data_IF_549717064051
#
_entry.id   IF_549717064051
#
_cell.length_a   1.000
_cell.length_b   1.000
_cell.length_c   1.000
_cell.angle_alpha   90.00
_cell.angle_beta   90.00
_cell.angle_gamma   90.00
#
_symmetry.space_group_name_H-M   'P 1'
#
loop_
_entity.id
_entity.type
_entity.pdbx_description
1 polymer ?
#
# COMPACT_ATOMS: atom_id res chain seq x y z
N UNK A 1 36.85 -10.11 -3.27
CA UNK A 1 35.94 -10.88 -3.46
C UNK A 1 34.44 -10.32 -2.59
N UNK A 2 34.86 -10.40 -0.74
CA UNK A 2 33.82 -10.30 -0.26
C UNK A 2 33.06 -8.55 0.17
N UNK A 3 33.71 -7.75 -0.24
CA UNK A 3 33.25 -6.39 -0.53
C UNK A 3 31.98 -6.50 -1.54
N UNK A 4 32.47 -7.20 -3.13
CA UNK A 4 31.07 -7.12 -3.97
C UNK A 4 29.91 -8.49 -3.46
N UNK A 5 30.50 -9.52 -2.77
CA UNK A 5 29.20 -10.60 -2.64
C UNK A 5 28.27 -9.69 -1.53
N UNK A 6 29.24 -8.98 -0.33
CA UNK A 6 28.33 -8.14 0.83
C UNK A 6 27.37 -6.99 0.00
N UNK A 7 28.26 -6.34 -0.72
CA UNK A 7 27.25 -5.39 -1.69
C UNK A 7 26.21 -5.85 -2.37
N UNK A 8 25.78 -7.10 -3.33
CA UNK A 8 25.26 -7.63 -3.57
C UNK A 8 23.95 -8.23 -2.78
N UNK A 9 24.60 -8.48 -1.57
CA UNK A 9 23.41 -9.05 -0.21
C UNK A 9 22.96 -7.60 0.27
N UNK A 10 23.07 -6.54 -0.26
CA UNK A 10 22.66 -5.16 0.69
C UNK A 10 21.77 -4.63 -0.76
N UNK A 11 22.34 -4.49 -1.47
CA UNK A 11 21.22 -4.16 -2.56
C UNK A 11 20.23 -5.04 -2.82
N UNK A 12 20.33 -6.47 -3.13
CA UNK A 12 19.32 -7.81 -2.81
C UNK A 12 18.32 -6.97 -2.02
N UNK A 13 18.62 -6.75 -0.94
CA UNK A 13 18.15 -7.18 0.80
C UNK A 13 17.49 -5.55 0.84
N UNK A 14 17.81 -4.81 0.37
CA UNK A 14 17.09 -3.24 0.39
C UNK A 14 15.83 -3.46 -0.79
N UNK A 15 16.07 -3.72 -2.20
CA UNK A 15 15.53 -3.75 -3.29
C UNK A 15 14.10 -4.74 -2.63
N UNK A 16 14.52 -5.92 -1.70
CA UNK A 16 13.20 -6.94 -1.84
C UNK A 16 12.44 -6.53 -0.23
N UNK A 17 13.06 -5.65 0.42
CA UNK A 17 12.46 -4.89 1.48
C UNK A 17 11.22 -4.06 0.99
N UNK A 18 12.11 -2.84 0.03
CA UNK A 18 11.20 -2.38 -1.24
C UNK A 18 9.90 -2.40 -1.44
N UNK A 19 9.87 -3.78 -2.06
CA UNK A 19 9.18 -4.28 -2.77
C UNK A 19 7.77 -4.83 -2.26
N UNK A 20 8.54 -5.42 -0.68
CA UNK A 20 7.77 -5.59 0.11
C UNK A 20 6.69 -4.54 1.04
N UNK A 21 7.73 -3.41 1.32
CA UNK A 21 6.60 -1.97 1.87
C UNK A 21 5.94 -2.11 1.17
N UNK A 22 6.17 -1.60 -0.39
CA UNK A 22 5.05 -1.18 -1.47
C UNK A 22 3.99 -2.61 -1.73
N UNK A 23 4.55 -3.84 -1.51
CA UNK A 23 2.96 -4.70 -1.35
C UNK A 23 2.12 -4.23 0.04
N UNK A 24 2.76 -4.13 1.04
CA UNK A 24 1.76 -3.78 2.62
C UNK A 24 1.14 -2.74 2.44
N UNK A 25 2.04 -1.14 1.96
CA UNK A 25 1.12 0.20 1.69
C UNK A 25 0.34 -0.21 0.90
N UNK A 26 -0.14 -0.68 -0.37
CA UNK A 26 -1.17 -0.92 -1.30
C UNK A 26 -2.15 -1.69 -0.72
N UNK A 27 -1.81 -2.86 0.22
CA UNK A 27 -2.96 -3.85 0.69
C UNK A 27 -3.85 -2.94 1.31
N UNK A 28 -3.10 -2.46 2.59
CA UNK A 28 -3.53 -1.35 3.37
C UNK A 28 -4.80 -0.69 2.57
N UNK A 29 -3.68 0.20 1.29
CA UNK A 29 -4.99 1.63 0.95
C UNK A 29 -5.84 0.33 0.35
N UNK A 30 -5.73 -1.20 -0.49
CA UNK A 30 -6.90 -1.98 -0.91
C UNK A 30 -8.18 -2.13 -0.42
N UNK A 31 -8.02 -2.21 0.53
CA UNK A 31 -8.63 -2.67 1.68
C UNK A 31 -9.55 -1.94 1.74
N UNK A 32 -9.46 -0.67 2.15
CA UNK A 32 -10.24 -0.02 2.29
C UNK A 32 -11.79 0.29 1.94
N UNK A 33 -11.46 -0.22 0.42
CA UNK A 33 -12.57 -0.56 -0.55
C UNK A 33 -12.45 -0.42 -2.21
N UNK A 34 -13.53 -0.95 -2.99
CA UNK A 34 -13.05 -0.62 -4.04
C UNK A 34 -13.42 0.22 -4.69
N UNK A 35 -13.28 1.57 -4.17
CA UNK A 35 -13.17 2.53 -4.62
C UNK A 35 -14.82 3.82 -4.59
N UNK A 36 -14.94 3.00 -3.27
CA UNK A 36 -15.80 3.79 -2.56
C UNK A 36 -15.06 5.52 -1.87
N UNK A 37 -16.30 6.45 -1.92
CA UNK A 37 -15.74 7.55 -1.74
C UNK A 37 -16.87 8.05 -0.53
N UNK A 38 -16.60 8.70 0.50
CA UNK A 38 -17.20 9.29 1.32
C UNK A 38 -17.53 10.28 1.18
N UNK A 39 -18.78 10.95 1.18
CA UNK A 39 -19.03 12.48 1.34
C UNK A 39 -19.89 12.45 2.77
N UNK A 40 -19.20 13.75 3.32
CA UNK A 40 -19.97 14.21 4.64
C UNK A 40 -20.68 15.15 4.14
N UNK A 41 -22.10 15.84 4.62
CA UNK A 41 -22.62 17.09 5.16
C UNK A 41 -22.00 17.97 5.52
N UNK A 42 -21.62 19.22 5.41
CA UNK A 42 -21.14 20.30 6.20
C UNK A 42 -21.84 21.80 6.23
N UNK A 43 -21.15 22.87 5.91
CA UNK A 43 -21.82 23.74 6.18
C UNK A 43 -21.84 24.89 4.79
N UNK A 44 -22.43 25.56 4.34
CA UNK A 44 -22.17 26.78 3.29
C UNK A 44 -20.49 27.45 3.51
N UNK A 45 -20.06 27.97 2.94
CA UNK A 45 -18.96 28.82 3.39
C UNK A 45 -19.02 30.21 2.28
N UNK A 46 -20.35 29.89 0.27
CA UNK A 46 -20.55 30.83 0.10
C UNK A 46 -22.03 31.15 -0.07
N UNK A 47 -22.29 32.26 -0.46
CA UNK A 47 -23.45 32.99 -0.58
C UNK A 47 -23.62 32.17 -2.17
N UNK A 48 -24.65 31.39 -2.44
CA UNK A 48 -25.77 31.50 -3.49
C UNK A 48 -26.97 31.12 -3.81
N UNK A 49 -27.72 30.74 -4.56
CA UNK A 49 -29.10 30.76 -4.90
C UNK A 49 -30.13 31.56 -3.65
N UNK A 50 -29.78 32.62 -3.62
CA UNK A 50 -30.73 33.64 -2.58
C UNK A 50 -30.00 32.93 -1.32
N UNK A 51 -29.21 31.98 -0.72
CA UNK A 51 -29.24 31.35 0.45
C UNK A 51 -27.87 32.30 0.98
N UNK A 52 -27.75 32.42 2.40
CA UNK A 52 -26.94 32.93 3.40
C UNK A 52 -25.71 31.65 3.15
N UNK A 53 -24.37 32.49 2.89
CA UNK A 53 -23.54 31.59 3.47
C UNK A 53 -23.42 30.63 5.27
N UNK A 54 -23.61 29.64 5.65
CA UNK A 54 -23.23 29.31 7.39
C UNK A 54 -24.91 28.23 7.23
N UNK A 55 -25.18 27.82 5.95
CA UNK A 55 -26.26 26.74 6.01
C UNK A 55 -25.93 25.76 5.97
N UNK A 56 -26.87 24.33 6.85
CA UNK A 56 -26.06 23.72 6.67
C UNK A 56 -26.63 22.86 5.61
N UNK A 57 -25.73 21.94 5.13
CA UNK A 57 -26.18 20.90 3.73
C UNK A 57 -26.63 19.44 4.84
N UNK A 58 -27.55 19.03 4.59
CA UNK A 58 -28.27 17.75 5.26
C UNK A 58 -28.65 16.83 3.98
N UNK A 59 -28.39 15.68 4.09
CA UNK A 59 -28.55 14.35 2.96
C UNK A 59 -29.68 13.77 3.71
N UNK A 60 -30.81 14.12 2.67
CA UNK A 60 -32.52 13.45 2.68
C UNK A 60 -32.04 12.21 2.23
N UNK A 61 -33.54 11.44 2.29
CA UNK A 61 -33.43 10.00 1.46
C UNK A 61 -33.58 10.24 0.19
N UNK A 62 -34.32 11.04 -0.57
CA UNK A 62 -34.40 10.95 -2.04
C UNK A 62 -32.72 11.83 -2.30
N UNK A 63 -31.83 12.31 -1.70
CA UNK A 63 -30.68 12.79 -2.32
C UNK A 63 -29.65 11.46 -3.07
N UNK A 64 -29.75 10.25 -2.61
CA UNK A 64 -28.60 9.81 -2.98
C UNK A 64 -29.30 8.89 -4.69
N UNK A 65 -30.77 8.56 -5.07
CA UNK A 65 -31.18 8.29 -5.93
C UNK A 65 -31.43 9.88 -7.10
N UNK A 66 -31.49 10.71 -6.40
CA UNK A 66 -31.55 12.06 -7.03
C UNK A 66 -29.45 12.36 -7.69
N UNK A 67 -28.81 11.94 -7.20
CA UNK A 67 -27.04 11.91 -7.34
C UNK A 67 -27.10 10.60 -8.19
N UNK A 68 -27.50 9.36 -8.33
CA UNK A 68 -27.75 8.44 -9.25
C UNK A 68 -28.30 8.79 -10.90
N UNK A 69 -29.55 9.59 -10.75
CA UNK A 69 -29.95 9.99 -11.56
C UNK A 69 -29.34 11.10 -12.38
N UNK A 70 -28.72 12.31 -11.55
CA UNK A 70 -28.29 13.21 -11.96
C UNK A 70 -26.37 13.13 -12.46
N UNK A 71 -25.93 11.85 -12.23
CA UNK A 71 -24.54 11.71 -12.30
C UNK A 71 -24.14 10.47 -13.08
N UNK A 72 -23.93 10.03 -14.09
CA UNK A 72 -23.94 8.94 -14.84
C UNK A 72 -22.10 8.54 -14.50
N UNK A 73 -21.65 9.67 -13.77
CA UNK A 73 -20.05 8.73 -13.94
C UNK A 73 -20.55 7.98 -12.06
N UNK A 74 -21.61 7.85 -11.43
CA UNK A 74 -21.30 7.35 -10.36
C UNK A 74 -22.40 5.96 -10.46
N UNK A 75 -21.77 4.83 -10.07
CA UNK A 75 -22.72 3.87 -10.49
C UNK A 75 -23.03 3.45 -9.45
N UNK A 76 -23.17 3.42 -8.05
CA UNK A 76 -24.34 3.62 -6.90
C UNK A 76 -23.72 4.77 -5.73
N UNK A 77 -24.75 4.63 -5.50
CA UNK A 77 -24.72 5.22 -4.08
C UNK A 77 -25.60 5.28 -2.90
N UNK A 78 -25.55 5.25 -1.39
CA UNK A 78 -26.20 4.70 -0.21
C UNK A 78 -25.69 5.31 0.80
N UNK A 79 -26.82 5.32 1.60
CA UNK A 79 -27.41 6.12 3.07
C UNK A 79 -26.51 5.33 4.09
N UNK A 80 -25.99 6.45 4.82
CA UNK A 80 -25.78 5.66 6.22
C UNK A 80 -25.57 6.26 7.45
N UNK A 81 -26.22 6.09 8.42
CA UNK A 81 -26.57 6.86 10.02
C UNK A 81 -25.73 6.23 10.66
N UNK A 82 -24.89 6.91 11.46
CA UNK A 82 -23.76 6.30 12.19
C UNK A 82 -24.23 7.07 13.98
N UNK A 83 -24.24 6.53 14.92
CA UNK A 83 -24.40 6.93 16.28
C UNK A 83 -23.39 5.95 16.98
N UNK A 84 -22.71 6.45 18.29
CA UNK A 84 -22.14 6.12 19.25
C UNK A 84 -22.79 5.35 20.31
N UNK A 85 -22.70 3.71 20.85
CA UNK A 85 -23.84 3.37 21.35
C UNK A 85 -23.45 2.11 22.29
N UNK A 86 -23.45 2.51 23.25
CA UNK A 86 -23.57 1.17 23.74
C UNK A 86 -23.73 -0.38 23.20
N UNK A 87 -23.49 -1.07 23.24
CA UNK A 87 -23.39 -2.84 22.56
C UNK A 87 -23.04 -3.72 23.47
N UNK A 88 -23.99 -4.11 24.21
CA UNK A 88 -24.04 -5.18 24.89
C UNK A 88 -24.30 -6.41 24.98
N UNK A 89 -23.53 -7.52 25.70
CA UNK A 89 -23.96 -9.02 25.14
C UNK A 89 -23.70 -9.29 26.91
N UNK A 90 -24.69 -9.70 27.74
CA UNK A 90 -24.25 -10.47 28.80
C UNK A 90 -23.92 -9.10 29.74
N UNK A 91 -23.00 -9.33 30.64
CA UNK A 91 -22.19 -8.46 31.56
C UNK A 91 -21.61 -7.52 30.76
N UNK A 92 -20.90 -7.59 29.78
CA UNK A 92 -20.20 -6.98 28.79
C UNK A 92 -20.64 -5.75 28.55
N UNK A 93 -19.93 -4.79 28.15
CA UNK A 93 -20.19 -3.50 27.81
C UNK A 93 -19.82 -3.03 26.95
N UNK A 94 -19.68 -2.44 25.68
CA UNK A 94 -18.64 -1.51 24.68
C UNK A 94 -19.42 -0.61 23.51
N UNK A 95 -18.41 0.12 24.07
CA UNK A 95 -18.92 1.69 22.91
C UNK A 95 -18.50 1.51 21.64
N UNK A 96 -19.56 1.11 20.63
CA UNK A 96 -18.99 1.00 19.32
C UNK A 96 -20.25 2.17 18.65
N UNK A 97 -19.37 2.30 17.07
CA UNK A 97 -20.09 3.08 15.97
C UNK A 97 -21.63 1.90 15.65
N UNK A 98 -22.16 2.34 15.81
CA UNK A 98 -23.80 1.75 15.25
C UNK A 98 -23.74 2.51 13.91
N UNK A 99 -23.82 1.42 13.24
CA UNK A 99 -23.83 2.03 11.23
C UNK A 99 -24.99 1.39 11.03
N UNK A 100 -25.89 2.11 10.71
CA UNK A 100 -27.57 1.52 10.42
C UNK A 100 -27.15 1.92 8.44
N UNK A 101 -27.10 0.78 7.86
CA UNK A 101 -26.59 0.60 6.34
C UNK A 101 -28.01 0.25 5.64
N UNK A 102 -27.63 -0.14 4.44
CA UNK A 102 -28.19 -0.88 3.22
C UNK A 102 -26.98 -2.12 2.68
N UNK A 103 -27.62 -3.27 1.69
CA UNK A 103 -27.12 -3.90 1.98
C UNK A 103 -25.66 -3.45 0.69
N UNK A 104 -25.72 -2.73 -0.23
CA UNK A 104 -24.87 -2.15 -1.29
C UNK A 104 -23.62 -1.93 -0.58
N UNK A 105 -23.75 -1.41 0.84
CA UNK A 105 -22.50 -0.73 1.62
C UNK A 105 -21.67 -1.93 1.94
N UNK A 106 -21.62 -3.39 2.32
CA UNK A 106 -20.60 -4.28 2.20
C UNK A 106 -19.62 -4.51 1.01
N UNK A 107 -20.08 -4.48 -0.24
CA UNK A 107 -19.66 -4.93 -1.67
C UNK A 107 -18.84 -3.43 -1.69
N UNK A 108 -19.19 -2.01 -1.38
CA UNK A 108 -18.58 -1.36 -1.32
C UNK A 108 -17.48 -0.75 -0.39
N UNK A 109 -17.38 -1.17 0.09
CA UNK A 109 -16.93 -0.91 1.82
C UNK A 109 -15.88 -2.24 1.63
N UNK A 110 -15.85 -3.18 1.09
CA UNK A 110 -15.16 -4.61 0.94
C UNK A 110 -15.40 -5.49 2.44
N UNK A 111 -16.48 -5.10 3.04
CA UNK A 111 -16.99 -5.46 4.50
C UNK A 111 -17.31 -7.08 3.72
N UNK A 112 -16.30 -8.28 3.92
CA UNK A 112 -16.47 -9.81 3.59
C UNK A 112 -16.27 -10.32 5.15
N UNK A 113 -17.91 -10.69 5.15
CA UNK A 113 -18.26 -11.90 6.12
C UNK A 113 -16.63 -13.23 6.82
N UNK A 114 -16.91 -13.37 7.69
CA UNK A 114 -15.52 -14.47 8.28
C UNK A 114 -16.38 -15.55 8.86
N UNK A 115 -17.19 -15.55 9.12
CA UNK A 115 -18.63 -16.09 9.71
C UNK A 115 -19.67 -15.74 9.73
N UNK A 116 -20.53 -16.60 9.00
CA UNK A 116 -22.27 -15.82 8.44
C UNK A 116 -22.43 -15.23 7.98
N UNK A 117 -23.44 -14.53 7.74
CA UNK A 117 -23.81 -13.39 6.11
C UNK A 117 -23.61 -12.20 6.60
N UNK A 118 -23.85 -11.33 5.13
CA UNK A 118 -24.11 -9.96 5.68
C UNK A 118 -25.36 -9.49 5.65
N UNK A 119 -25.60 -8.19 5.46
CA UNK A 119 -27.34 -7.69 5.56
C UNK A 119 -27.73 -7.75 4.39
N UNK A 120 -28.49 -8.37 4.06
CA UNK A 120 -29.49 -8.71 3.22
C UNK A 120 -30.95 -7.82 2.70
N UNK A 121 -31.21 -7.69 1.78
CA UNK A 121 -32.01 -6.71 1.24
C UNK A 121 -34.00 -7.05 2.21
N UNK A 122 -33.74 -8.18 2.48
CA UNK A 122 -34.72 -8.83 2.77
C UNK A 122 -35.24 -8.26 4.83
N UNK A 123 -33.97 -7.98 5.60
CA UNK A 123 -33.46 -7.53 6.60
C UNK A 123 -33.86 -6.22 6.42
N UNK A 124 -33.70 -5.61 5.58
CA UNK A 124 -33.76 -4.06 5.53
C UNK A 124 -35.53 -3.46 5.34
N UNK A 125 -35.75 -4.57 4.31
CA UNK A 125 -37.30 -4.38 4.15
C UNK A 125 -38.44 -4.72 5.08
N UNK A 126 -38.02 -5.88 5.72
CA UNK A 126 -38.92 -6.06 6.88
C UNK A 126 -38.02 -5.84 8.14
N UNK A 127 -37.42 -4.57 8.42
CA UNK A 127 -36.80 -4.03 9.72
C UNK A 127 -36.07 -5.17 10.66
N UNK A 128 -35.57 -6.18 10.37
CA UNK A 128 -35.21 -7.36 11.28
C UNK A 128 -34.21 -6.41 12.14
N UNK A 129 -34.28 -6.82 13.22
CA UNK A 129 -33.11 -6.34 14.20
C UNK A 129 -32.06 -7.51 14.16
N UNK A 130 -31.08 -7.76 12.81
CA UNK A 130 -29.96 -8.41 13.08
C UNK A 130 -28.70 -7.14 13.21
N UNK A 131 -27.76 -8.16 13.74
CA UNK A 131 -26.71 -7.08 13.84
C UNK A 131 -25.45 -7.99 12.93
N UNK A 132 -24.23 -7.23 12.44
CA UNK A 132 -22.77 -7.45 11.55
C UNK A 132 -21.91 -6.68 12.52
N UNK A 133 -21.04 -8.30 13.06
CA UNK A 133 -20.31 -7.17 14.16
C UNK A 133 -18.51 -7.08 13.20
N UNK A 134 -18.12 -5.89 13.87
CA UNK A 134 -16.65 -5.88 13.46
C UNK A 134 -15.99 -6.78 14.19
N UNK A 135 -15.21 -7.45 13.80
CA UNK A 135 -14.06 -8.50 14.26
C UNK A 135 -13.22 -8.21 15.56
N UNK A 136 -13.24 -6.68 16.28
CA UNK A 136 -12.85 -6.49 17.58
C UNK A 136 -13.39 -6.10 18.28
N UNK A 137 -15.00 -5.71 18.26
CA UNK A 137 -15.84 -5.62 18.63
C UNK A 137 -16.29 -6.66 19.19
N UNK A 138 -16.41 -7.85 18.07
CA UNK A 138 -17.13 -9.36 18.20
C UNK A 138 -16.14 -9.95 19.43
N UNK A 139 -15.00 -9.63 19.37
CA UNK A 139 -13.91 -10.74 20.43
C UNK A 139 -13.68 -9.85 21.62
N UNK A 140 -13.79 -8.45 21.65
CA UNK A 140 -14.34 -7.44 23.11
C UNK A 140 -15.74 -7.80 23.86
N UNK A 141 -16.32 -8.16 23.12
CA UNK A 141 -17.94 -8.92 23.74
C UNK A 141 -17.93 -10.06 23.75
N UNK A 142 -17.49 -11.02 22.83
CA UNK A 142 -17.76 -12.68 23.52
C UNK A 142 -16.39 -13.32 23.68
N UNK A 143 -15.04 -13.09 24.17
CA UNK A 143 -13.90 -13.05 24.69
C UNK A 143 -13.32 -14.37 23.45
N UNK A 144 -13.83 -14.53 22.53
CA UNK A 144 -13.44 -15.67 21.42
C UNK A 144 -14.12 -16.99 21.15
N UNK A 145 -15.77 -16.61 21.91
CA UNK A 145 -16.95 -17.40 22.12
C UNK A 145 -17.68 -17.07 20.74
N UNK A 146 -18.17 -18.13 20.03
CA UNK A 146 -18.66 -18.12 18.53
C UNK A 146 -20.33 -16.83 18.80
N UNK A 147 -19.98 -16.34 18.22
CA UNK A 147 -20.97 -14.67 18.41
C UNK A 147 -22.46 -14.99 17.48
N UNK A 148 -22.06 -15.86 16.34
CA UNK A 148 -23.78 -16.01 15.18
C UNK A 148 -24.58 -16.97 15.80
N UNK A 149 -25.94 -16.49 15.90
CA UNK A 149 -27.06 -16.83 16.72
C UNK A 149 -26.99 -15.93 17.67
N UNK A 150 -26.10 -15.69 18.35
CA UNK A 150 -26.30 -15.01 19.67
C UNK A 150 -27.00 -13.45 19.75
N UNK A 151 -27.72 -13.39 20.61
CA UNK A 151 -27.90 -11.66 20.94
C UNK A 151 -27.28 -10.30 22.18
N UNK A 152 -27.15 -9.58 21.27
CA UNK A 152 -26.34 -8.21 21.50
C UNK A 152 -27.34 -7.09 21.61
N UNK A 153 -27.48 -6.16 22.99
CA UNK A 153 -28.30 -5.04 22.68
C UNK A 153 -27.53 -4.03 22.67
N UNK A 154 -28.43 -3.26 22.06
CA UNK A 154 -27.92 -1.85 21.49
C UNK A 154 -28.88 -0.71 22.01
N UNK A 155 -28.56 -0.22 22.79
CA UNK A 155 -29.58 1.04 23.56
C UNK A 155 -30.71 0.17 24.13
N UNK A 156 -30.61 -0.81 24.52
CA UNK A 156 -31.55 -1.99 25.12
C UNK A 156 -32.20 -2.68 24.57
N UNK A 157 -32.32 -2.52 23.11
CA UNK A 157 -32.87 -3.19 22.26
C UNK A 157 -32.15 -4.46 21.73
N UNK A 158 -32.82 -5.77 22.08
CA UNK A 158 -31.86 -6.62 21.35
C UNK A 158 -31.73 -7.16 19.72
N UNK A 159 -30.91 -7.60 19.56
CA UNK A 159 -29.90 -7.98 17.78
C UNK A 159 -29.74 -8.73 18.01
N UNK A 160 -30.50 -9.75 17.18
CA UNK A 160 -29.52 -11.09 16.66
C UNK A 160 -28.43 -11.06 15.79
N UNK A 161 -26.94 -11.45 15.77
CA UNK A 161 -25.75 -11.73 15.43
C UNK A 161 -26.06 -12.45 13.76
N UNK A 162 -26.33 -12.28 12.91
CA UNK A 162 -25.76 -12.78 11.90
C UNK A 162 -24.91 -13.24 11.26
N UNK A 163 -23.46 -12.47 11.82
CA UNK A 163 -22.08 -12.74 10.88
C UNK A 163 -21.18 -12.01 11.79
N UNK A 164 -19.97 -11.82 11.26
CA UNK A 164 -19.02 -11.52 11.85
C UNK A 164 -17.95 -11.06 10.46
N UNK A 165 -16.78 -10.10 10.40
CA UNK A 165 -15.90 -9.86 9.55
C UNK A 165 -14.48 -10.40 10.31
N UNK A 166 -13.69 -10.74 9.16
CA UNK A 166 -12.57 -10.95 9.58
C UNK A 166 -11.86 -9.39 10.03
N UNK A 167 -10.61 -9.55 10.59
CA UNK A 167 -9.78 -7.84 10.91
C UNK A 167 -9.50 -7.68 9.85
N UNK A 168 -10.06 -6.03 9.55
CA UNK A 168 -9.78 -5.20 8.40
C UNK A 168 -8.50 -4.37 8.93
N UNK A 169 -7.23 -4.70 8.06
CA UNK A 169 -6.47 -4.05 8.17
C UNK A 169 -6.33 -2.61 7.16
N UNK A 170 -7.01 -1.51 7.58
CA UNK A 170 -7.36 -0.37 6.78
C UNK A 170 -7.06 1.01 7.82
N UNK A 171 -6.23 1.54 7.00
CA UNK A 171 -5.72 3.22 7.64
C UNK A 171 -6.91 4.28 7.58
N UNK A 172 -8.37 3.85 7.00
CA UNK A 172 -9.04 4.62 6.76
C UNK A 172 -10.56 4.46 7.45
N UNK A 173 -9.73 4.72 8.48
CA UNK A 173 -11.36 4.67 9.83
C UNK A 173 -11.79 5.93 9.26
N UNK A 174 -13.40 6.00 9.11
CA UNK A 174 -13.84 7.36 9.79
C UNK A 174 -14.91 6.86 10.55
N UNK A 175 -15.62 8.20 11.59
CA UNK A 175 -16.36 7.84 12.62
C UNK A 175 -15.46 7.22 13.44
N UNK A 176 -15.41 5.40 13.15
CA UNK A 176 -14.91 4.89 13.93
C UNK A 176 -14.26 3.75 12.78
N UNK A 177 -13.11 2.75 13.08
CA UNK A 177 -12.68 1.73 12.47
C UNK A 177 -13.94 0.56 12.12
N UNK A 178 -14.08 -0.07 10.93
CA UNK A 178 -14.94 -0.83 10.71
C UNK A 178 -14.98 -2.27 11.64
N UNK A 179 -13.66 -2.91 12.07
CA UNK A 179 -13.17 -3.87 12.78
C UNK A 179 -13.80 -3.50 14.09
N UNK A 180 -14.25 -2.46 15.03
CA UNK A 180 -14.62 -2.33 16.21
C UNK A 180 -16.34 -1.00 15.98
N UNK A 181 -16.94 -1.21 14.87
CA UNK A 181 -18.06 -1.03 14.25
C UNK A 181 -19.54 -2.15 14.77
N UNK A 182 -20.54 -1.38 14.80
CA UNK A 182 -21.51 -2.90 15.09
C UNK A 182 -22.17 -2.46 13.14
N UNK A 183 -22.92 -3.44 12.39
CA UNK A 183 -23.53 -2.86 11.47
C UNK A 183 -25.38 -3.47 11.14
N UNK A 184 -25.80 -2.63 11.20
CA UNK A 184 -27.73 -3.12 11.49
C UNK A 184 -28.63 -2.12 10.38
N UNK A 185 -29.25 -2.95 9.81
CA UNK A 185 -30.47 -2.85 8.38
C UNK A 185 -30.46 -1.02 9.22
N UNK A 186 -30.64 0.06 7.92
CA UNK A 186 -31.03 1.39 8.15
C UNK A 186 -32.02 1.57 8.46
N UNK A 187 -33.06 0.96 7.95
CA UNK A 187 -34.25 0.90 8.75
C UNK A 187 -34.58 -0.06 10.14
N UNK A 188 -34.02 -0.88 10.79
CA UNK A 188 -33.93 -1.01 12.14
C UNK A 188 -33.09 0.48 12.74
N UNK A 189 -32.31 0.60 12.37
CA UNK A 189 -31.55 1.92 13.18
C UNK A 189 -32.61 2.97 13.31
N UNK A 190 -33.51 3.24 12.70
CA UNK A 190 -35.04 3.67 12.79
C UNK A 190 -35.90 4.01 14.19
N UNK A 191 -35.57 2.25 14.29
CA UNK A 191 -36.38 2.33 15.84
C UNK A 191 -35.38 2.75 17.01
N UNK A 192 -33.96 2.89 16.94
CA UNK A 192 -32.85 3.26 17.65
C UNK A 192 -33.17 5.20 17.84
N UNK A 193 -32.70 5.80 16.61
CA UNK A 193 -32.58 7.17 16.57
C UNK A 193 -33.09 7.54 15.60
N UNK A 194 -33.95 9.20 15.26
CA UNK A 194 -33.98 9.87 14.06
C UNK A 194 -32.91 9.49 12.62
N UNK A 195 -33.52 8.76 11.84
CA UNK A 195 -32.83 8.33 10.66
C UNK A 195 -33.40 9.34 9.39
N UNK A 196 -33.69 10.52 9.58
CA UNK A 196 -34.76 11.72 8.93
C UNK A 196 -33.56 11.43 7.64
N UNK A 197 -31.88 12.30 8.31
CA UNK A 197 -30.79 12.75 7.63
C UNK A 197 -29.97 11.33 7.82
N UNK A 198 -29.37 11.23 6.52
CA UNK A 198 -28.35 10.42 6.73
C UNK A 198 -26.78 11.47 7.07
N UNK A 199 -25.90 10.72 7.80
CA UNK A 199 -25.00 10.87 8.78
C UNK A 199 -23.65 11.16 8.09
N UNK A 200 -23.38 10.25 6.45
CA UNK A 200 -22.93 10.85 5.15
C UNK A 200 -23.55 9.67 4.12
N UNK A 201 -22.92 10.41 2.71
CA UNK A 201 -23.26 9.49 1.58
C UNK A 201 -22.34 8.47 0.98
N UNK A 202 -22.18 7.04 0.93
CA UNK A 202 -21.20 6.47 0.30
C UNK A 202 -21.72 6.53 -1.22
N UNK A 203 -20.64 6.33 -1.84
CA UNK A 203 -21.36 5.98 -3.46
C UNK A 203 -19.75 5.69 -4.46
N UNK A 204 -19.92 4.91 -4.96
CA UNK A 204 -18.77 4.53 -6.16
C UNK A 204 -18.96 4.74 -7.48
N UNK A 205 -17.41 5.35 -7.91
CA UNK A 205 -17.61 5.89 -9.64
C UNK A 205 -17.73 4.65 -10.07
N UNK A 206 -18.02 5.04 -11.49
CA UNK A 206 -18.11 3.81 -12.98
C UNK A 206 -16.31 3.01 -12.82
N UNK A 207 -15.67 3.74 -12.76
CA UNK A 207 -14.09 2.92 -12.82
C UNK A 207 -13.46 4.42 -11.78
N UNK A 208 -12.15 3.68 -11.39
CA UNK A 208 -11.37 4.44 -10.34
C UNK A 208 -11.08 5.90 -10.43
N UNK A 209 -10.38 6.13 -12.02
CA UNK A 209 -9.99 7.03 -13.13
C UNK A 209 -10.89 7.97 -13.05
N UNK A 210 -12.65 7.59 -13.03
CA UNK A 210 -13.60 9.10 -13.20
C UNK A 210 -13.72 9.53 -11.61
N UNK A 211 -12.95 8.94 -10.65
CA UNK A 211 -13.53 9.53 -9.25
C UNK A 211 -13.54 10.91 -8.93
N UNK A 212 -12.49 12.17 -9.70
CA UNK A 212 -12.39 13.51 -9.60
C UNK A 212 -13.63 13.81 -10.28
N UNK A 213 -13.81 13.69 -11.40
CA UNK A 213 -15.09 14.21 -12.25
C UNK A 213 -16.35 13.50 -11.24
N UNK A 214 -16.75 12.47 -11.02
CA UNK A 214 -17.74 12.15 -10.32
C UNK A 214 -18.01 12.72 -8.89
N UNK A 215 -17.33 13.36 -8.12
CA UNK A 215 -16.84 14.52 -7.08
C UNK A 215 -17.55 15.37 -7.37
N UNK A 216 -17.23 16.05 -8.77
CA UNK A 216 -18.12 17.08 -9.27
C UNK A 216 -19.19 17.16 -9.85
N UNK A 217 -19.41 15.80 -10.29
CA UNK A 217 -21.05 15.71 -10.49
C UNK A 217 -21.96 15.34 -9.39
N UNK A 218 -21.39 14.74 -8.36
CA UNK A 218 -21.60 14.13 -6.77
C UNK A 218 -22.27 15.80 -6.38
N UNK A 219 -21.24 16.78 -5.97
CA UNK A 219 -21.44 17.58 -5.45
C UNK A 219 -22.54 18.66 -6.36
N UNK A 220 -22.60 18.59 -7.59
CA UNK A 220 -22.95 19.59 -8.24
C UNK A 220 -24.57 19.43 -7.88
N UNK A 221 -24.78 18.06 -8.42
CA UNK A 221 -26.35 17.35 -8.42
C UNK A 221 -26.63 17.86 -6.95
N UNK A 222 -26.31 17.48 -5.65
CA UNK A 222 -26.44 17.89 -4.68
C UNK A 222 -27.10 19.51 -4.33
N UNK A 223 -25.68 20.57 -4.83
CA UNK A 223 -25.80 21.62 -4.87
C UNK A 223 -27.12 22.43 -5.83
N UNK A 224 -27.60 22.19 -6.53
CA UNK A 224 -28.82 21.95 -7.42
C UNK A 224 -29.80 21.72 -6.69
N UNK A 225 -30.10 20.72 -6.16
CA UNK A 225 -30.81 20.22 -5.21
C UNK A 225 -31.24 21.70 -3.92
N UNK A 226 -30.03 21.12 -3.60
CA UNK A 226 -30.26 22.45 -2.06
C UNK A 226 -29.81 23.74 -1.78
N UNK A 227 -29.52 24.83 -3.12
CA UNK A 227 -29.45 25.60 -3.32
C UNK A 227 -28.08 26.27 -3.37
N UNK A 228 -26.94 25.54 -3.41
CA UNK A 228 -25.69 26.10 -3.03
C UNK A 228 -24.88 26.35 -4.40
N UNK A 229 -23.44 26.70 -3.55
CA UNK A 229 -22.49 26.93 -4.73
C UNK A 229 -21.66 25.41 -5.26
N UNK A 230 -21.97 25.18 -6.43
CA UNK A 230 -20.88 23.69 -6.44
C UNK A 230 -19.89 23.78 -6.60
N UNK A 231 -19.08 25.06 -6.10
CA UNK A 231 -18.15 25.54 -6.06
C UNK A 231 -17.70 25.12 -4.93
N UNK A 232 -18.09 25.08 -3.99
CA UNK A 232 -18.65 25.71 -2.20
C UNK A 232 -17.46 23.89 -1.36
N UNK A 233 -16.23 23.36 -1.51
CA UNK A 233 -15.81 22.30 -1.05
C UNK A 233 -16.60 22.23 0.41
N UNK A 234 -17.02 22.99 1.34
CA UNK A 234 -17.22 23.02 2.66
C UNK A 234 -18.69 22.70 2.82
N UNK A 235 -19.35 22.55 1.63
CA UNK A 235 -20.61 22.40 2.19
C UNK A 235 -20.95 20.74 1.69
N UNK A 236 -19.74 20.36 0.98
CA UNK A 236 -19.93 18.73 1.27
C UNK A 236 -18.13 18.50 0.59
N UNK A 237 -17.84 18.08 2.36
CA UNK A 237 -16.89 17.07 2.35
C UNK A 237 -16.52 16.05 2.00
N UNK A 238 -15.68 15.50 1.02
CA UNK A 238 -15.73 13.92 0.29
C UNK A 238 -14.36 13.58 0.17
N UNK A 239 -14.40 12.13 0.57
CA UNK A 239 -12.64 11.41 0.61
C UNK A 239 -13.00 10.22 0.01
N UNK A 240 -12.27 10.37 -1.10
CA UNK A 240 -12.11 9.50 -2.06
C UNK A 240 -10.80 8.61 -2.22
N UNK A 241 -10.55 7.40 -2.72
CA UNK A 241 -9.38 6.48 -2.32
C UNK A 241 -8.38 7.30 -3.68
N UNK A 242 -8.96 7.38 -5.01
CA UNK A 242 -7.86 8.01 -6.33
C UNK A 242 -6.95 9.41 -5.98
N UNK A 243 -8.05 10.25 -4.91
CA UNK A 243 -7.38 11.30 -4.34
C UNK A 243 -5.78 11.47 -3.53
N UNK A 244 -5.91 9.78 -2.55
CA UNK A 244 -4.75 9.72 -1.85
C UNK A 244 -3.73 8.84 -2.50
N UNK A 245 -3.96 8.25 -3.81
CA UNK A 245 -3.06 7.33 -4.53
C UNK A 245 -1.35 7.93 -4.68
N UNK A 246 -1.83 9.24 -5.65
CA UNK A 246 -0.40 9.56 -5.78
C UNK A 246 0.43 10.27 -4.79
N UNK A 247 -0.21 10.15 -3.45
CA UNK A 247 0.71 10.32 -2.19
C UNK A 247 1.19 8.46 -1.73
N UNK A 248 0.59 7.54 -1.56
CA UNK A 248 0.88 6.71 -1.47
C UNK A 248 1.86 6.26 -2.45
N UNK A 249 1.88 6.45 -3.81
CA UNK A 249 2.62 6.10 -5.06
C UNK A 249 3.88 7.12 -4.71
N UNK A 250 3.86 8.37 -4.35
CA UNK A 250 4.92 8.96 -4.29
C UNK A 250 5.99 8.73 -2.98
N UNK A 251 5.43 8.01 -2.03
CA UNK A 251 5.88 7.59 -0.81
C UNK A 251 7.07 6.61 -1.19
N UNK A 252 6.14 5.41 -2.05
CA UNK A 252 6.94 4.20 -2.51
C UNK A 252 7.84 3.94 -3.25
N UNK A 253 7.48 4.84 -4.04
CA UNK A 253 8.78 5.51 -5.69
C UNK A 253 9.79 5.98 -4.55
N UNK A 254 9.42 7.43 -3.72
CA UNK A 254 10.63 7.75 -2.83
C UNK A 254 11.29 6.85 -2.00
N UNK A 255 10.93 6.02 -1.74
CA UNK A 255 11.44 4.53 -0.46
C UNK A 255 12.66 4.07 -1.70
N UNK A 256 12.07 3.54 -2.36
CA UNK A 256 12.68 2.33 -3.71
C UNK A 256 13.53 3.14 -4.28
N UNK A 257 13.26 4.48 -4.54
CA UNK A 257 14.55 5.44 -5.15
C UNK A 257 16.09 5.43 -4.04
N UNK A 258 15.22 5.67 -2.86
CA UNK A 258 16.33 6.02 -1.83
C UNK A 258 17.19 4.78 -1.42
N UNK A 259 16.48 3.49 -1.32
CA UNK A 259 16.82 2.11 -1.56
C UNK A 259 18.02 1.60 -2.53
N UNK A 260 17.61 2.31 -3.30
CA UNK A 260 18.40 1.37 -4.93
C UNK A 260 19.34 2.51 -4.60
N UNK A 261 19.46 3.62 -4.38
CA UNK A 261 20.97 4.76 -4.58
C UNK A 261 21.35 4.02 -3.02
N UNK A 262 21.34 4.05 -2.01
CA UNK A 262 22.09 3.47 -1.15
C UNK A 262 22.58 1.96 -1.22
N UNK A 263 21.62 1.04 -1.83
CA UNK A 263 22.38 -0.20 -2.48
C UNK A 263 22.92 -0.12 -3.49
N UNK A 264 22.97 0.85 -4.60
CA UNK A 264 24.32 1.01 -5.57
C UNK A 264 25.21 1.89 -5.10
N UNK A 265 25.42 3.07 -4.19
CA UNK A 265 27.08 3.17 -3.26
C UNK A 265 27.43 2.11 -2.59
N UNK A 266 26.99 1.69 -1.77
CA UNK A 266 27.11 0.90 -0.90
C UNK A 266 28.20 -0.61 -1.90
N UNK A 267 27.13 -0.62 -2.87
CA UNK A 267 28.14 -1.75 -4.44
C UNK A 267 29.14 -1.14 -5.06
N UNK A 268 29.33 0.34 -4.83
CA UNK A 268 30.08 0.91 -5.69
C UNK A 268 31.39 0.76 -4.76
N UNK A 269 31.13 0.74 -3.31
CA UNK A 269 32.26 0.77 -2.86
C UNK A 269 32.98 -0.76 -2.87
N UNK A 270 32.39 -1.42 -2.80
CA UNK A 270 32.98 -3.08 -3.25
C UNK A 270 33.46 -2.94 -4.91
N UNK A 271 32.62 -2.04 -5.26
CA UNK A 271 33.40 -1.99 -6.78
C UNK A 271 35.09 -1.30 -6.92
N UNK A 272 35.22 -0.30 -6.02
CA UNK A 272 36.36 0.27 -5.58
C UNK A 272 37.62 -0.47 -5.09
N UNK A 273 37.11 -1.95 -4.45
CA UNK A 273 37.92 -2.85 -3.83
C UNK A 273 38.14 -3.70 -5.28
N UNK A 274 37.46 -4.20 -5.67
CA UNK A 274 37.80 -4.90 -7.34
C UNK A 274 38.88 -3.80 -8.20
N UNK A 275 38.94 -2.98 -8.22
CA UNK A 275 39.65 -1.59 -9.19
C UNK A 275 41.03 -1.95 -8.44
N UNK A 276 41.29 -1.90 -7.10
CA UNK A 276 42.26 -1.94 -6.29
C UNK A 276 42.88 -3.26 -6.53
N UNK A 277 42.17 -4.22 -6.59
CA UNK A 277 42.62 -5.62 -6.33
C UNK A 277 43.00 -5.58 -8.27
N UNK A 278 42.56 -5.44 -8.89
CA UNK A 278 43.05 -5.24 -10.32
C UNK A 278 44.72 -4.12 -10.69
N UNK A 279 44.13 -3.12 -10.06
CA UNK A 279 45.03 -2.35 -10.09
C UNK A 279 47.04 -2.82 -9.75
N UNK A 280 46.48 -3.82 -8.43
CA UNK A 280 48.09 -4.46 -8.23
C UNK A 280 48.16 -5.81 -9.12
N UNK A 281 47.39 -6.30 -9.57
CA UNK A 281 47.53 -7.34 -10.62
C UNK A 281 48.31 -6.68 -12.01
N UNK A 282 47.89 -5.57 -12.33
CA UNK A 282 48.44 -5.23 -13.51
C UNK A 282 49.93 -4.50 -13.25
N UNK A 283 50.35 -4.23 -12.09
CA UNK A 283 51.50 -3.60 -11.48
C UNK A 283 52.44 -5.42 -11.40
N UNK A 284 51.58 -6.37 -10.62
CA UNK A 284 52.37 -7.33 -10.89
C UNK A 284 52.80 -8.24 -11.92
N UNK A 285 52.01 -7.66 -13.20
CA UNK A 285 52.29 -8.53 -14.29
C UNK A 285 52.66 -7.58 -15.35
N UNK A 286 53.15 -6.59 -14.87
CA UNK A 286 53.79 -5.74 -15.72
C UNK A 286 54.82 -6.02 -17.40
N UNK A 287 55.44 -6.67 -16.42
CA UNK A 287 57.00 -7.67 -17.42
C UNK A 287 56.15 -8.22 -18.86
N UNK A 288 54.94 -8.98 -17.95
CA UNK A 288 54.08 -10.47 -19.05
C UNK A 288 53.54 -9.63 -20.02
N UNK A 289 52.92 -8.11 -19.46
CA UNK A 289 52.30 -7.51 -20.63
C UNK A 289 53.12 -7.15 -21.33
N UNK A 290 54.44 -6.56 -20.86
CA UNK A 290 55.40 -5.75 -22.02
C UNK A 290 55.27 -6.52 -22.74
N UNK A 291 56.07 -8.21 -22.31
CA UNK A 291 55.93 -9.08 -23.40
C UNK A 291 55.57 -9.20 -24.27
N UNK A 292 53.86 -9.53 -23.46
CA UNK A 292 52.86 -9.26 -25.30
C UNK A 292 52.38 -8.64 -26.27
N UNK A 293 52.86 -6.99 -25.88
CA UNK A 293 53.02 -6.05 -26.59
C UNK A 293 54.40 -6.01 -27.58
N UNK A 294 55.68 -6.49 -26.78
CA UNK A 294 56.63 -6.44 -27.79
C UNK A 294 56.08 -7.48 -28.92
N UNK A 295 55.91 -8.85 -28.47
CA UNK A 295 55.08 -9.56 -29.73
C UNK A 295 54.00 -9.87 -30.16
N UNK A 296 53.66 -8.06 -30.41
CA UNK A 296 52.14 -7.22 -31.71
C UNK A 296 51.19 -7.75 -30.65
N UNK A 297 50.78 -8.06 -29.65
CA UNK A 297 49.55 -7.73 -28.83
C UNK A 297 49.00 -6.40 -29.34
N UNK A 298 48.01 -6.12 -29.50
CA UNK A 298 47.24 -4.91 -29.83
C UNK A 298 46.40 -4.28 -28.00
N UNK A 299 46.70 -3.18 -28.22
CA UNK A 299 46.20 -2.65 -27.16
C UNK A 299 44.67 -3.06 -26.27
N UNK A 300 43.77 -2.43 -27.58
CA UNK A 300 42.27 -3.12 -27.51
C UNK A 300 42.67 -5.27 -26.46
N UNK A 301 43.15 -5.99 -27.21
CA UNK A 301 43.11 -7.07 -26.37
C UNK A 301 43.68 -7.24 -25.23
N UNK A 302 45.21 -6.44 -24.92
CA UNK A 302 45.45 -6.15 -23.40
C UNK A 302 44.04 -5.84 -22.15
N UNK A 303 43.20 -4.75 -22.73
CA UNK A 303 42.01 -4.09 -22.39
C UNK A 303 41.20 -5.20 -22.40
N UNK A 304 41.04 -5.91 -22.98
CA UNK A 304 39.39 -6.88 -22.90
C UNK A 304 40.06 -8.12 -22.16
N UNK A 305 40.93 -8.65 -22.13
CA UNK A 305 41.64 -9.39 -21.19
C UNK A 305 41.31 -9.08 -19.80
N UNK A 306 42.07 -7.70 -19.26
CA UNK A 306 41.89 -7.56 -17.87
C UNK A 306 40.23 -7.08 -17.63
N UNK A 307 39.33 -6.27 -18.66
CA UNK A 307 38.07 -6.04 -18.12
C UNK A 307 37.23 -7.24 -18.08
N UNK A 308 37.69 -8.71 -18.77
CA UNK A 308 37.22 -10.21 -18.28
C UNK A 308 37.69 -10.66 -17.23
N UNK A 309 39.08 -10.48 -16.63
CA UNK A 309 39.46 -11.04 -15.42
C UNK A 309 38.09 -10.43 -14.43
N UNK A 310 38.03 -9.21 -14.31
CA UNK A 310 37.46 -8.14 -13.68
C UNK A 310 35.86 -9.00 -13.57
N UNK A 311 35.12 -8.83 -14.86
CA UNK A 311 33.89 -9.29 -14.65
C UNK A 311 34.35 -10.39 -13.90
N UNK A 312 34.41 -11.86 -14.26
CA UNK A 312 34.58 -13.46 -14.39
C UNK A 312 34.48 -13.00 -12.77
N UNK A 313 35.82 -12.06 -12.09
CA UNK A 313 35.54 -12.11 -10.69
C UNK A 313 34.24 -11.28 -9.85
N UNK A 314 33.88 -10.24 -10.48
CA UNK A 314 32.95 -9.59 -10.16
C UNK A 314 31.25 -10.96 -10.30
N UNK A 315 31.41 -11.55 -11.26
CA UNK A 315 30.25 -12.51 -11.33
C UNK A 315 30.59 -13.44 -10.20
N UNK A 316 31.25 -14.33 -10.19
CA UNK A 316 31.42 -15.21 -9.28
C UNK A 316 31.53 -14.66 -7.91
N UNK A 317 31.86 -13.23 -7.55
CA UNK A 317 31.16 -12.51 -5.77
C UNK A 317 29.92 -12.17 -6.13
N UNK A 318 29.37 -12.00 -7.38
CA UNK A 318 27.54 -11.73 -7.67
C UNK A 318 26.89 -13.29 -7.18
N UNK A 319 27.42 -14.26 -7.78
CA UNK A 319 26.76 -15.73 -7.86
C UNK A 319 27.11 -15.74 -6.36
N UNK A 320 27.84 -15.60 -5.34
CA UNK A 320 27.91 -15.95 -3.79
C UNK A 320 26.90 -14.25 -3.42
N UNK A 321 26.90 -13.90 -3.33
CA UNK A 321 26.05 -12.47 -2.81
C UNK A 321 24.78 -13.38 -3.28
N UNK A 322 24.27 -13.28 -4.44
CA UNK A 322 22.96 -13.49 -4.38
C UNK A 322 22.50 -15.14 -3.80
N UNK A 323 23.48 -16.18 -3.54
CA UNK A 323 23.00 -17.03 -2.54
C UNK A 323 22.89 -16.81 -1.32
N UNK A 324 23.89 -16.24 -0.87
CA UNK A 324 23.82 -15.48 0.44
C UNK A 324 22.51 -14.60 0.62
N UNK A 325 22.07 -13.97 -0.34
CA UNK A 325 20.78 -12.90 -0.11
C UNK A 325 19.43 -13.91 -0.03
N UNK A 326 19.77 -15.55 -0.96
CA UNK A 326 18.58 -16.23 -0.92
C UNK A 326 17.90 -17.08 0.18
N UNK A 327 19.97 -17.27 0.92
CA UNK A 327 19.50 -17.89 2.23
C UNK A 327 19.22 -17.14 3.32
N UNK A 328 19.76 -15.37 3.21
CA UNK A 328 19.06 -14.53 4.08
C UNK A 328 17.47 -14.64 4.28
N UNK A 329 17.16 -13.64 2.86
CA UNK A 329 15.25 -13.93 2.33
C UNK A 329 14.85 -15.13 3.17
N UNK A 330 15.09 -16.46 2.61
CA UNK A 330 14.36 -17.18 2.81
C UNK A 330 14.50 -17.50 5.06
N UNK A 331 15.87 -17.12 5.54
CA UNK A 331 15.88 -17.50 7.15
C UNK A 331 15.55 -16.48 7.70
N UNK A 332 14.88 -15.47 7.22
CA UNK A 332 14.32 -13.74 8.36
C UNK A 332 12.98 -14.22 7.82
N UNK A 333 12.05 -14.66 6.36
CA UNK A 333 11.20 -14.84 5.87
C UNK A 333 10.39 -13.02 5.88
N UNK A 334 9.74 -12.85 7.55
CA UNK A 334 9.07 -11.56 7.26
C UNK A 334 9.17 -10.99 8.62
N UNK A 335 9.59 -9.09 7.83
CA UNK A 335 9.71 -8.20 9.11
C UNK A 335 8.59 -7.54 9.66
N UNK A 336 8.21 -7.33 11.07
CA UNK A 336 7.37 -6.96 11.34
C UNK A 336 7.24 -5.35 10.73
N UNK A 337 6.13 -4.87 10.93
CA UNK A 337 5.80 -3.57 9.95
C UNK A 337 4.43 -3.22 10.89
N UNK A 338 3.41 -3.13 10.20
CA UNK A 338 2.01 -3.05 11.13
C UNK A 338 1.65 -3.79 11.77
N UNK A 339 2.08 -5.31 11.85
CA UNK A 339 1.30 -6.38 12.42
C UNK A 339 1.43 -6.23 13.84
N UNK A 340 2.50 -5.56 14.80
CA UNK A 340 2.66 -5.61 15.87
C UNK A 340 1.39 -4.10 16.12
N UNK A 341 1.34 -3.10 15.73
CA UNK A 341 0.03 -1.95 15.70
C UNK A 341 -1.05 -2.61 15.32
N UNK A 342 -1.58 -3.52 14.80
CA UNK A 342 -2.48 -3.97 14.66
C UNK A 342 -2.81 -5.55 14.85
N UNK A 343 -1.81 -6.00 15.79
CA UNK A 343 -1.89 -7.16 16.70
C UNK A 343 -2.45 -8.19 15.57
N UNK A 344 -1.90 -8.19 14.72
CA UNK A 344 -1.82 -9.08 13.01
C UNK A 344 -0.92 -10.76 13.70
N UNK A 345 -1.13 -11.79 13.67
CA UNK A 345 -0.52 -12.96 14.03
C UNK A 345 -0.96 -13.27 12.64
N UNK A 346 -1.48 -13.17 11.51
CA UNK A 346 -1.48 -13.83 10.60
C UNK A 346 0.03 -13.21 9.60
N UNK A 347 0.24 -12.20 9.54
CA UNK A 347 1.55 -11.50 9.05
C UNK A 347 0.80 -11.02 7.50
N UNK A 348 -0.20 -10.65 7.37
CA UNK A 348 -0.76 -10.04 5.95
C UNK A 348 -0.13 -8.51 5.42
N UNK A 349 -0.33 -7.96 7.01
CA UNK A 349 0.84 -6.20 7.02
C UNK A 349 2.19 -6.29 7.09
N UNK A 350 2.51 -7.45 7.40
CA UNK A 350 4.31 -7.55 7.52
C UNK A 350 4.90 -7.41 6.45
N UNK A 351 6.40 -7.01 5.97
CA UNK A 351 6.87 -6.85 5.07
C UNK A 351 7.32 -8.67 4.56
N UNK A 352 6.81 -9.21 4.03
CA UNK A 352 7.16 -10.50 3.16
C UNK A 352 9.15 -9.96 2.34
N UNK A 353 10.24 -10.23 2.87
CA UNK A 353 11.10 -10.70 1.83
C UNK A 353 11.23 -11.52 0.73
N UNK A 354 10.76 -11.36 -0.17
CA UNK A 354 10.61 -11.93 -1.35
C UNK A 354 11.59 -11.48 -2.69
N UNK A 355 12.27 -12.61 -3.14
CA UNK A 355 13.29 -12.64 -4.26
C UNK A 355 12.31 -13.00 -5.12
N UNK A 356 12.07 -11.97 -6.02
CA UNK A 356 11.24 -11.70 -7.57
C UNK A 356 12.53 -11.46 -8.10
N UNK A 357 11.96 -12.74 -9.20
CA UNK A 357 12.77 -12.54 -10.39
C UNK A 357 13.16 -10.75 -11.27
N UNK A 358 12.38 -9.83 -11.21
CA UNK A 358 12.79 -8.45 -11.12
C UNK A 358 14.12 -7.76 -10.36
N UNK A 359 13.94 -7.90 -8.89
CA UNK A 359 15.07 -7.83 -7.92
C UNK A 359 16.37 -8.59 -8.58
N UNK A 360 16.22 -9.66 -8.74
CA UNK A 360 17.15 -10.34 -9.13
C UNK A 360 17.85 -10.00 -10.35
N UNK A 361 17.22 -9.75 -11.31
CA UNK A 361 17.71 -9.13 -12.61
C UNK A 361 18.25 -7.82 -12.34
N UNK A 362 17.70 -7.30 -12.16
CA UNK A 362 18.42 -5.45 -11.36
C UNK A 362 19.03 -5.43 -10.70
N UNK A 363 19.44 -6.12 -9.60
CA UNK A 363 20.75 -6.54 -8.75
C UNK A 363 21.65 -6.85 -9.96
N UNK A 364 21.36 -7.88 -10.69
CA UNK A 364 22.36 -8.41 -11.58
C UNK A 364 22.95 -6.98 -12.42
N UNK A 365 22.21 -6.32 -12.96
CA UNK A 365 22.33 -5.41 -13.93
C UNK A 365 23.12 -4.56 -13.78
N UNK A 366 23.29 -3.98 -12.00
CA UNK A 366 23.90 -3.28 -10.97
C UNK A 366 25.57 -3.43 -10.92
N UNK A 367 24.99 -4.96 -10.80
CA UNK A 367 26.37 -5.71 -10.47
C UNK A 367 27.57 -5.58 -12.02
N UNK A 368 26.74 -6.07 -13.11
CA UNK A 368 27.30 -5.66 -13.96
C UNK A 368 27.94 -4.60 -14.81
N UNK A 369 27.15 -3.81 -14.20
CA UNK A 369 27.48 -1.87 -14.56
C UNK A 369 28.60 -1.44 -13.87
N UNK A 370 28.63 -1.92 -12.40
CA UNK A 370 29.89 -1.56 -11.71
C UNK A 370 30.96 -2.57 -11.85
N UNK A 371 30.67 -3.74 -11.78
CA UNK A 371 31.94 -4.34 -12.98
C UNK A 371 32.64 -4.16 -13.75
N UNK A 372 32.27 -3.30 -15.09
CA UNK A 372 32.65 -2.95 -16.02
C UNK A 372 33.02 -1.35 -15.39
N UNK A 373 32.50 -0.58 -14.71
CA UNK A 373 33.15 0.84 -14.58
C UNK A 373 34.70 0.19 -13.63
N UNK A 374 34.55 -0.90 -12.43
CA UNK A 374 35.31 -0.88 -11.56
C UNK A 374 36.53 -1.60 -12.53
N UNK A 375 36.77 -2.54 -13.63
CA UNK A 375 37.35 -3.09 -14.45
C UNK A 375 38.00 -2.08 -15.54
N UNK A 376 37.43 -1.23 -15.80
CA UNK A 376 37.73 -0.32 -16.72
C UNK A 376 39.60 0.45 -16.60
N UNK A 377 39.36 0.95 -15.44
CA UNK A 377 40.53 1.86 -14.90
C UNK A 377 41.47 1.08 -15.43
N UNK A 378 41.96 0.03 -14.45
CA UNK A 378 43.06 -1.08 -14.18
C UNK A 378 43.10 -1.26 -15.75
N UNK A 379 42.17 -1.70 -16.91
CA UNK A 379 41.93 -2.55 -18.10
C UNK A 379 42.78 -1.25 -19.03
N UNK A 380 42.64 -0.09 -18.78
CA UNK A 380 42.89 1.46 -19.84
C UNK A 380 44.67 1.29 -19.40
N UNK A 381 44.92 1.02 -17.99
CA UNK A 381 45.88 1.65 -17.55
C UNK A 381 47.26 0.49 -18.06
N UNK A 382 47.04 -1.41 -17.84
CA UNK A 382 47.56 -2.14 -18.68
C UNK A 382 47.75 -2.04 -19.72
N UNK A 383 46.16 -1.49 -20.67
CA UNK A 383 46.95 -1.53 -22.15
C UNK A 383 47.90 -0.04 -22.75
N UNK A 384 48.18 1.04 -21.49
CA UNK A 384 49.12 2.02 -21.82
C UNK A 384 50.38 1.88 -21.51
N UNK A 385 50.62 0.34 -20.90
CA UNK A 385 51.92 0.28 -20.63
C UNK A 385 52.97 0.33 -21.93
N UNK A 386 54.14 1.30 -22.01
CA UNK A 386 55.13 0.92 -23.32
C UNK A 386 55.90 -0.42 -22.48
N UNK A 387 56.01 -1.28 -23.80
CA UNK A 387 56.97 -2.24 -23.87
C UNK A 387 58.20 -2.58 -23.32
N UNK A 388 58.95 -1.09 -23.70
CA UNK A 388 60.00 -1.01 -23.36
C UNK A 388 60.81 -0.85 -21.60
N UNK A 389 59.64 0.51 -21.59
CA UNK A 389 59.27 0.52 -19.62
C UNK A 389 59.27 -0.55 -19.02
N UNK A 390 58.62 -1.04 -19.24
CA UNK A 390 57.91 -2.77 -18.97
C UNK A 390 58.91 -3.99 -19.08
N UNK A 391 59.83 -4.02 -20.11
CA UNK A 391 60.76 -4.96 -20.13
C UNK A 391 61.62 -4.54 -19.12
N UNK A 392 62.32 -3.18 -19.00
CA UNK A 392 63.09 -2.64 -18.38
C UNK A 392 62.56 -2.58 -16.20
N UNK A 393 61.57 -2.48 -15.48
CA UNK A 393 61.10 -3.09 -14.61
C UNK A 393 61.38 -4.44 -13.84
N UNK A 394 62.27 -4.23 -12.71
CA UNK A 394 62.71 -4.94 -11.85
C UNK A 394 62.34 -5.31 -11.01
#
# INVERSE_FOLDING_TARGET
MSGISWGIVAVTLLLSYGAGFRSVLMYTFEVFGKGAVIAWPGTTSEQAGGERAGKPVRFEAEDAEWVKAQSPLIRRVTRETVQFQGVSHEERVKDAAVRGIYPEYGEMRNEVPSDGRWISPEDVAERRRVVFLGSELRKKLFSGEPALGEMVRIKGVPFTVIGSMDRKFSDSCYFNCDDESAFIPYTAAGDLWDTKYASVLVWEPVAPGFEPAAMVQFRTAIANRQHFSPSDKRAITMFGREEFKPIYEGITIGIETLLFFVGAMTLGIGGVGVMNIMLVSVEERVREIGLRRALGARKKHIRWQFLLEALVMTIAAGAIGMLLSWALTTAIGTLPFLGPAYEDETGKVDIHLNLSFMTMFLSSMILIVVGVISGWLPAMQAAKLDPVEALRYE
#
